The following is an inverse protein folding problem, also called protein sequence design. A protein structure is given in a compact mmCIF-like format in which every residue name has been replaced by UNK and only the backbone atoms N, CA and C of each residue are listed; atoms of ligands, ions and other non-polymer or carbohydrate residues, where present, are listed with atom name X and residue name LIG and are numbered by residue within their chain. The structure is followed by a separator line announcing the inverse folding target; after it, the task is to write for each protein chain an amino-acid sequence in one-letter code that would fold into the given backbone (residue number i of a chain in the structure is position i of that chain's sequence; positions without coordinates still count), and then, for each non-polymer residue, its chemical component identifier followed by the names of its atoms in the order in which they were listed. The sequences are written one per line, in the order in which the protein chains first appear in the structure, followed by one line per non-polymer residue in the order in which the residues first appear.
data_IF_991741113547
#
_entry.id   IF_991741113547
#
_cell.length_a   1.000
_cell.length_b   1.000
_cell.length_c   1.000
_cell.angle_alpha   90.00
_cell.angle_beta   90.00
_cell.angle_gamma   90.00
#
_symmetry.space_group_name_H-M   'P 1'
#
loop_
_entity.id
_entity.type
_entity.pdbx_description
1 polymer ?
#
# COMPACT_ATOMS: atom_id res chain seq x y z
N UNK A 1 7.36 -16.28 15.16
CA UNK A 1 8.99 -16.23 15.03
C UNK A 1 8.93 -15.48 13.95
N UNK A 2 9.56 -14.49 13.39
CA UNK A 2 9.56 -13.23 11.98
C UNK A 2 9.69 -14.30 10.67
N UNK A 3 8.47 -15.24 10.02
CA UNK A 3 9.34 -16.01 9.43
C UNK A 3 9.32 -15.05 7.58
N UNK A 4 8.49 -13.74 7.76
CA UNK A 4 8.74 -12.87 6.23
C UNK A 4 8.27 -11.39 6.93
N UNK A 5 8.96 -10.81 5.83
CA UNK A 5 8.84 -8.47 5.81
C UNK A 5 7.56 -8.45 5.02
N UNK A 6 6.76 -7.39 5.67
CA UNK A 6 6.09 -6.84 4.79
C UNK A 6 6.05 -5.53 4.66
N UNK A 7 6.73 -4.76 3.90
CA UNK A 7 7.07 -3.22 3.96
C UNK A 7 6.17 -2.44 2.88
N UNK A 8 5.66 -1.27 3.45
CA UNK A 8 4.92 -0.12 2.81
C UNK A 8 5.54 1.07 2.59
N UNK A 9 4.90 2.34 2.14
CA UNK A 9 5.60 3.36 1.98
C UNK A 9 5.34 3.82 3.67
N UNK A 10 3.80 3.98 4.18
CA UNK A 10 3.31 4.56 5.48
C UNK A 10 3.25 3.73 5.98
N UNK A 11 2.96 4.62 7.34
CA UNK A 11 2.02 3.51 8.66
C UNK A 11 0.58 3.37 8.09
N UNK A 12 -0.36 4.21 7.77
CA UNK A 12 -1.40 4.08 7.47
C UNK A 12 -1.77 2.67 6.69
N UNK A 13 -0.75 2.98 5.37
CA UNK A 13 -0.43 1.09 4.74
C UNK A 13 -0.34 0.06 5.40
N UNK A 14 0.69 0.17 6.59
CA UNK A 14 0.82 -0.61 7.28
C UNK A 14 -0.63 -1.14 8.34
N UNK A 15 -1.44 -0.43 8.51
CA UNK A 15 -2.26 -0.58 9.58
C UNK A 15 -3.72 -0.96 8.68
N UNK A 16 -3.90 -0.55 7.51
CA UNK A 16 -5.06 -0.71 6.70
C UNK A 16 -4.70 -2.40 5.99
N UNK A 17 -3.25 -2.57 6.06
CA UNK A 17 -2.87 -4.44 5.52
C UNK A 17 -3.08 -5.40 6.88
N UNK A 18 -3.17 -4.28 8.17
CA UNK A 18 -2.76 -5.57 9.04
C UNK A 18 -4.40 -5.77 9.91
N UNK A 19 -5.24 -5.15 9.24
CA UNK A 19 -6.83 -4.81 8.98
C UNK A 19 -7.23 -5.86 8.44
N UNK A 20 -6.71 -5.91 7.14
CA UNK A 20 -7.49 -6.74 6.26
C UNK A 20 -6.90 -7.73 6.22
N UNK A 21 -5.78 -8.67 6.46
CA UNK A 21 -5.04 -9.61 6.72
C UNK A 21 -5.95 -10.42 7.44
N UNK A 22 -6.37 -11.80 7.29
CA UNK A 22 -6.90 -12.62 8.43
C UNK A 22 -5.22 -12.96 9.42
N UNK A 23 -5.72 -12.98 10.47
CA UNK A 23 -4.65 -13.06 11.56
C UNK A 23 -3.62 -14.22 11.68
N UNK A 24 -3.98 -15.11 11.15
CA UNK A 24 -3.63 -16.42 10.80
C UNK A 24 -2.06 -16.37 9.95
N UNK A 25 -2.62 -15.05 9.12
CA UNK A 25 -1.71 -14.72 7.78
C UNK A 25 -0.56 -13.95 8.54
N UNK A 26 -0.97 -12.98 9.44
CA UNK A 26 -0.43 -11.84 10.22
C UNK A 26 0.78 -12.67 11.66
N UNK A 27 0.65 -12.79 11.97
CA UNK A 27 1.65 -13.74 13.11
C UNK A 27 2.75 -13.58 12.75
N UNK A 28 3.14 -14.02 11.72
CA UNK A 28 4.83 -14.32 11.60
C UNK A 28 5.39 -13.67 10.54
N UNK A 29 4.72 -12.55 10.44
CA UNK A 29 4.95 -11.09 9.39
C UNK A 29 5.01 -9.99 10.14
N UNK A 30 6.55 -9.54 10.23
CA UNK A 30 6.95 -8.04 9.92
C UNK A 30 6.37 -7.15 9.62
N UNK A 31 5.17 -6.12 9.68
CA UNK A 31 5.24 -5.19 8.99
C UNK A 31 5.92 -4.16 9.16
N UNK A 32 6.53 -3.18 8.37
CA UNK A 32 7.11 -2.03 8.60
C UNK A 32 7.21 -1.44 7.49
N UNK A 33 6.63 0.03 7.93
CA UNK A 33 6.40 1.20 7.52
C UNK A 33 7.72 1.73 6.62
N UNK A 34 8.14 2.45 5.27
CA UNK A 34 9.17 2.56 4.95
C UNK A 34 9.54 4.15 4.91
N UNK A 35 8.53 4.98 5.32
CA UNK A 35 8.68 6.23 5.29
C UNK A 35 8.66 6.82 4.10
N UNK A 36 8.47 6.37 3.19
CA UNK A 36 8.18 6.52 1.96
C UNK A 36 8.85 5.52 0.77
N UNK A 37 8.55 6.23 -0.81
CA UNK A 37 8.45 4.77 -1.77
C UNK A 37 9.96 4.69 -2.01
N UNK A 38 10.86 5.61 -1.72
CA UNK A 38 12.21 5.13 -1.95
C UNK A 38 12.84 4.38 -1.32
N UNK A 39 12.72 4.93 0.60
CA UNK A 39 13.21 4.14 1.40
C UNK A 39 12.85 2.70 1.95
N UNK A 40 11.22 2.48 1.64
CA UNK A 40 10.58 1.29 1.43
C UNK A 40 11.72 0.29 0.62
N UNK A 41 11.75 0.46 -0.68
CA UNK A 41 12.52 -0.60 -1.56
C UNK A 41 13.98 -0.57 -0.83
N UNK A 42 14.97 0.41 -0.79
CA UNK A 42 16.14 0.16 0.13
C UNK A 42 15.97 -0.40 1.00
N UNK A 43 15.68 -0.43 2.33
CA UNK A 43 14.74 -1.44 3.21
C UNK A 43 14.51 -2.44 2.74
N UNK A 44 13.96 -2.76 1.77
CA UNK A 44 13.67 -4.50 1.14
C UNK A 44 14.64 -5.09 0.83
N UNK A 45 15.70 -4.26 -0.29
CA UNK A 45 16.51 -5.11 -0.25
C UNK A 45 17.77 -5.18 0.40
N UNK A 46 17.96 -4.60 1.83
CA UNK A 46 18.52 -4.75 2.77
C UNK A 46 18.13 -5.69 3.38
N UNK A 47 17.05 -6.07 3.43
CA UNK A 47 16.35 -7.44 4.25
C UNK A 47 16.72 -8.28 3.67
N UNK A 48 16.93 -8.38 2.60
CA UNK A 48 16.75 -9.62 1.70
C UNK A 48 18.48 -9.88 1.74
N UNK A 49 19.12 -9.33 1.71
CA UNK A 49 20.64 -9.31 1.28
C UNK A 49 20.81 -9.74 2.79
N UNK A 50 20.60 -9.05 3.87
CA UNK A 50 21.04 -9.35 5.25
C UNK A 50 20.41 -9.96 6.47
N UNK A 51 19.19 -10.37 6.25
CA UNK A 51 18.16 -10.91 7.01
C UNK A 51 18.07 -12.64 6.20
N UNK A 52 18.33 -12.75 4.48
CA UNK A 52 17.65 -13.54 3.85
C UNK A 52 16.14 -14.44 4.17
N UNK A 53 15.44 -13.69 4.47
CA UNK A 53 13.89 -14.11 4.82
C UNK A 53 12.88 -13.34 3.57
N UNK A 54 12.10 -13.88 3.55
CA UNK A 54 11.11 -13.29 2.34
C UNK A 54 10.28 -11.92 2.36
N UNK A 55 10.15 -11.25 1.74
CA UNK A 55 10.20 -9.70 1.62
C UNK A 55 8.69 -9.82 0.67
N UNK A 56 7.88 -9.15 0.98
CA UNK A 56 6.59 -9.11 0.22
C UNK A 56 6.68 -6.88 0.65
N UNK A 57 7.02 -6.36 -0.82
CA UNK A 57 7.17 -4.93 -0.64
C UNK A 57 5.74 -4.21 -1.62
N UNK A 58 4.98 -3.64 -0.68
CA UNK A 58 3.84 -2.82 -1.41
C UNK A 58 3.89 -1.31 -1.25
N UNK A 59 3.56 -0.95 -2.32
CA UNK A 59 3.98 0.68 -3.03
C UNK A 59 2.25 0.93 -3.54
N UNK A 60 2.60 2.51 -3.64
CA UNK A 60 1.71 2.97 -4.13
C UNK A 60 2.34 3.36 -6.04
N UNK A 61 0.80 3.06 -6.83
CA UNK A 61 1.38 3.39 -8.02
C UNK A 61 1.52 4.80 -8.20
N UNK A 62 1.03 5.63 -7.93
CA UNK A 62 0.51 7.73 -8.14
C UNK A 62 0.07 7.65 -8.90
N UNK A 63 -0.38 6.71 -10.22
CA UNK A 63 -0.87 6.85 -11.07
C UNK A 63 -1.57 6.03 -11.94
N UNK A 64 -2.52 6.12 -12.89
CA UNK A 64 -3.53 5.39 -13.30
C UNK A 64 -2.54 4.87 -15.09
N UNK A 65 -1.83 5.15 -15.34
CA UNK A 65 -0.66 4.97 -16.64
C UNK A 65 -0.66 3.74 -16.55
N UNK A 66 -0.85 2.92 -17.29
CA UNK A 66 -0.28 1.20 -17.22
C UNK A 66 1.25 1.36 -17.63
N UNK A 67 1.18 2.29 -18.45
CA UNK A 67 3.13 2.41 -18.84
C UNK A 67 4.13 2.58 -17.70
N UNK A 68 3.53 3.80 -16.95
CA UNK A 68 4.55 4.04 -15.76
C UNK A 68 4.79 2.84 -14.59
N UNK A 69 3.23 2.28 -14.66
CA UNK A 69 3.11 1.43 -13.73
C UNK A 69 3.67 0.16 -13.88
N UNK A 70 4.01 -0.33 -15.04
CA UNK A 70 5.15 -1.59 -15.44
C UNK A 70 6.15 -1.17 -15.53
N UNK A 71 6.84 0.10 -15.65
CA UNK A 71 8.32 0.75 -15.64
C UNK A 71 8.51 0.97 -14.51
N UNK A 72 7.66 1.20 -13.03
CA UNK A 72 7.65 1.25 -11.79
C UNK A 72 8.19 -0.30 -11.62
N UNK A 73 6.96 -1.13 -11.81
CA UNK A 73 6.89 -2.04 -11.61
C UNK A 73 8.27 -3.25 -11.83
N UNK A 74 8.74 -3.41 -13.25
CA UNK A 74 9.64 -3.22 -13.64
C UNK A 74 11.01 -3.33 -12.81
N UNK A 75 11.61 -1.64 -13.23
CA UNK A 75 12.19 -1.33 -12.31
C UNK A 75 12.42 -1.79 -10.51
N UNK A 76 11.50 -2.02 -9.75
CA UNK A 76 11.35 -2.20 -8.49
C UNK A 76 12.09 -3.56 -8.66
N UNK A 77 11.47 -4.71 -9.44
CA UNK A 77 11.61 -6.18 -9.48
C UNK A 77 13.15 -6.47 -9.66
N UNK A 78 13.66 -5.75 -10.74
CA UNK A 78 15.02 -5.46 -11.10
C UNK A 78 15.95 -5.31 -9.60
N UNK A 79 15.64 -3.98 -9.57
CA UNK A 79 16.57 -3.73 -8.01
C UNK A 79 16.39 -4.90 -6.84
N UNK A 80 15.66 -5.38 -6.67
CA UNK A 80 15.03 -6.33 -5.82
C UNK A 80 15.85 -8.06 -5.98
N UNK A 81 15.84 -8.55 -7.69
CA UNK A 81 16.15 -9.47 -7.70
C UNK A 81 17.70 -9.30 -7.54
N UNK A 82 18.75 -8.47 -7.95
CA UNK A 82 19.70 -8.11 -7.70
C UNK A 82 20.35 -8.53 -5.62
N UNK A 83 19.38 -7.84 -4.99
CA UNK A 83 19.92 -8.05 -3.71
C UNK A 83 19.41 -9.26 -3.07
N UNK A 84 18.16 -10.04 -3.66
CA UNK A 84 17.69 -11.19 -3.44
C UNK A 84 18.21 -12.48 -2.76
N UNK A 85 19.34 -12.61 -3.56
CA UNK A 85 20.50 -13.85 -4.00
C UNK A 85 19.55 -15.09 -3.65
N UNK A 86 18.17 -15.44 -4.39
CA UNK A 86 17.50 -16.37 -4.47
C UNK A 86 16.10 -16.23 -3.50
N UNK A 87 16.37 -15.56 -2.34
CA UNK A 87 15.35 -15.50 -1.39
C UNK A 87 14.18 -14.97 -1.74
N UNK A 88 13.11 -15.47 -1.66
CA UNK A 88 11.66 -15.34 -2.22
C UNK A 88 11.41 -13.95 -1.68
N UNK A 89 10.65 -12.67 -3.13
CA UNK A 89 10.33 -11.90 -3.11
C UNK A 89 9.03 -11.23 -3.67
N UNK A 90 8.27 -10.16 -3.46
CA UNK A 90 7.21 -10.58 -3.85
C UNK A 90 6.78 -8.85 -4.29
N UNK A 91 6.59 -8.23 -5.34
CA UNK A 91 6.42 -6.26 -5.39
C UNK A 91 4.88 -6.56 -5.66
N UNK A 92 4.16 -5.71 -5.08
CA UNK A 92 2.51 -5.34 -5.36
C UNK A 92 2.49 -3.69 -5.17
N UNK A 93 2.31 -3.32 -6.83
CA UNK A 93 1.90 -1.85 -6.72
C UNK A 93 -0.15 -2.00 -6.61
N UNK A 94 -0.42 -0.96 -5.80
CA UNK A 94 -1.60 -0.28 -5.00
C UNK A 94 -2.29 0.30 -6.45
N UNK A 95 -3.36 0.77 -7.25
CA UNK A 95 -3.17 1.55 -8.39
C UNK A 95 -5.22 2.36 -7.91
N UNK A 96 -4.53 3.72 -8.23
CA UNK A 96 -3.92 4.20 -7.66
C UNK A 96 -2.90 4.65 -6.67
N UNK A 97 -2.92 3.95 -5.36
CA UNK A 97 -3.32 4.04 -4.15
C UNK A 97 -3.45 2.95 -3.00
N UNK A 98 -3.38 2.31 -2.36
CA UNK A 98 -3.85 1.76 -0.99
C UNK A 98 -5.00 2.14 -0.64
N UNK A 99 -5.49 2.93 -0.31
CA UNK A 99 -6.86 3.28 0.42
C UNK A 99 -7.93 3.08 -1.05
N UNK A 100 -7.71 2.93 -2.04
CA UNK A 100 -8.76 2.21 -3.19
C UNK A 100 -9.62 1.30 -2.66
N UNK A 101 -9.05 0.53 -1.79
CA UNK A 101 -10.14 -0.72 -1.11
C UNK A 101 -11.30 -0.24 -0.41
N UNK A 102 -11.39 0.97 -0.01
CA UNK A 102 -12.22 1.82 0.59
C UNK A 102 -13.43 2.33 -0.22
N UNK A 103 -12.75 2.53 -1.29
CA UNK A 103 -13.81 3.50 -2.14
C UNK A 103 -14.09 2.67 -3.31
N UNK A 104 -14.56 0.94 -2.91
CA UNK A 104 -14.96 0.14 -3.48
C UNK A 104 -16.67 -0.09 -3.51
N UNK A 105 -16.77 0.66 -2.46
CA UNK A 105 -18.55 0.99 -2.39
C UNK A 105 -19.19 2.14 -1.83
N UNK A 106 -19.75 3.01 -2.88
CA UNK A 106 -20.01 4.11 -2.85
C UNK A 106 -21.41 4.17 -1.94
N UNK A 107 -22.16 3.67 -1.71
CA UNK A 107 -23.16 3.70 -0.59
C UNK A 107 -22.81 3.67 0.53
N UNK A 108 -21.77 2.68 1.04
CA UNK A 108 -21.16 2.44 2.49
C UNK A 108 -20.42 3.88 2.61
N UNK A 109 -19.84 4.40 1.95
CA UNK A 109 -18.93 5.59 1.89
C UNK A 109 -20.10 6.94 2.59
N UNK A 110 -21.12 7.15 1.47
CA UNK A 110 -22.22 7.82 2.08
C UNK A 110 -22.93 7.63 2.93
N UNK A 111 -23.37 6.66 3.52
CA UNK A 111 -24.09 6.50 4.88
C UNK A 111 -22.62 6.97 5.83
N UNK A 112 -21.32 6.27 5.53
CA UNK A 112 -20.62 6.52 7.25
C UNK A 112 -20.62 8.63 7.19
N UNK A 113 -20.38 9.00 5.98
CA UNK A 113 -20.23 10.36 6.07
C UNK A 113 -21.49 11.19 5.75
N UNK A 114 -22.45 10.54 5.72
CA UNK A 114 -24.04 11.58 5.85
C UNK A 114 -23.69 12.02 4.87
N UNK A 115 -23.37 12.22 3.78
CA UNK A 115 -23.23 12.84 2.44
C UNK A 115 -23.28 12.38 1.34
N UNK A 116 -24.06 12.48 0.18
CA UNK A 116 -23.82 12.08 -1.00
C UNK A 116 -22.85 12.81 -1.98
N UNK A 117 -22.28 12.00 -3.14
CA UNK A 117 -21.42 12.20 -4.30
C UNK A 117 -22.17 12.23 -5.33
N UNK A 118 -21.61 13.63 -6.11
CA UNK A 118 -21.96 12.75 -7.09
C UNK A 118 -20.98 12.50 -8.52
N UNK A 119 -21.29 11.95 -9.37
CA UNK A 119 -20.42 10.80 -10.46
C UNK A 119 -19.08 11.31 -10.22
N UNK A 120 -18.84 12.65 -10.66
CA UNK A 120 -17.78 13.37 -10.82
C UNK A 120 -16.78 13.39 -9.33
N UNK A 121 -17.36 13.58 -8.42
CA UNK A 121 -16.58 14.11 -7.05
C UNK A 121 -16.10 12.39 -6.88
N UNK A 122 -17.36 11.45 -7.49
CA UNK A 122 -16.57 10.15 -7.19
C UNK A 122 -15.91 9.65 -7.95
N UNK A 123 -16.09 9.78 -9.09
CA UNK A 123 -14.48 9.20 -10.01
C UNK A 123 -13.23 9.89 -9.82
N UNK A 124 -13.68 11.16 -9.17
CA UNK A 124 -12.11 11.69 -8.52
C UNK A 124 -11.96 11.49 -7.46
N UNK A 125 -12.92 10.76 -6.75
CA UNK A 125 -12.24 9.82 -5.55
C UNK A 125 -11.65 9.21 -5.99
N UNK A 126 -11.88 8.02 -6.36
CA UNK A 126 -11.26 7.07 -7.18
C UNK A 126 -9.37 7.14 -7.67
N UNK A 127 -9.41 8.07 -8.33
CA UNK A 127 -8.14 8.96 -8.19
C UNK A 127 -7.35 9.39 -7.90
N UNK A 128 -7.95 9.93 -6.57
CA UNK A 128 -6.78 10.22 -5.82
C UNK A 128 -7.56 10.00 -4.02
N UNK A 129 -7.89 8.85 -3.87
CA UNK A 129 -8.31 8.16 -2.71
C UNK A 129 -7.92 8.66 -1.26
N UNK A 130 -6.62 8.51 -1.42
CA UNK A 130 -6.21 9.10 0.10
C UNK A 130 -6.11 10.32 0.30
N UNK A 131 -6.74 11.40 -0.44
CA UNK A 131 -6.81 12.78 -0.60
C UNK A 131 -7.86 13.25 -0.25
N UNK A 132 -9.06 12.27 -0.85
CA UNK A 132 -10.49 12.43 -0.83
C UNK A 132 -10.97 11.58 0.75
N UNK A 133 -10.64 10.42 1.11
CA UNK A 133 -10.58 10.35 2.90
C UNK A 133 -10.02 11.30 3.62
N UNK A 134 -8.81 11.87 3.16
CA UNK A 134 -8.53 13.14 3.78
C UNK A 134 -9.37 14.19 4.04
N UNK A 135 -10.12 14.67 3.08
CA UNK A 135 -11.10 15.69 2.77
C UNK A 135 -12.06 15.48 3.85
N UNK A 136 -12.77 13.76 4.11
CA UNK A 136 -13.78 13.46 4.03
C UNK A 136 -13.83 13.26 5.68
N UNK A 137 -12.83 12.73 6.10
CA UNK A 137 -12.70 12.43 7.57
C UNK A 137 -11.98 13.25 8.19
N UNK A 138 -10.79 13.75 7.88
CA UNK A 138 -10.00 14.42 8.17
C UNK A 138 -10.20 15.80 9.45
N UNK A 139 -11.55 16.44 8.87
CA UNK A 139 -11.86 17.26 9.46
C UNK A 139 -12.48 17.11 11.12
N UNK A 140 -12.24 15.91 11.32
CA UNK A 140 -12.74 15.61 13.20
C UNK A 140 -11.85 15.07 13.89
N UNK A 141 -11.24 16.65 14.07
CA UNK A 141 -10.29 17.12 15.25
C UNK A 141 -11.01 17.52 16.59
N UNK A 142 -12.40 17.28 16.45
CA UNK A 142 -13.39 17.53 17.45
C UNK A 142 -14.47 16.69 17.56
N UNK A 143 -14.44 15.16 18.26
CA UNK A 143 -14.96 14.81 19.01
C UNK A 143 -15.07 14.13 20.37
#
# INVERSE_FOLDING_TARGET
MTLAYMITEGYTDVEILQRLLPKNLSQDIQFIAGEGSYRARSLASSLLATRKKPVALVLDADTDNKSQISEKHDLINYVLNQASSGIPYQVFIAVPELEIVFLQDKLLIEKITKRQFNDLEWQLAQRTPKNFLEAVFGNNKQI
#
